data_IF_915117155492
#
_entry.id   IF_915117155492
#
_cell.length_a   1.000
_cell.length_b   1.000
_cell.length_c   1.000
_cell.angle_alpha   90.00
_cell.angle_beta   90.00
_cell.angle_gamma   90.00
#
_symmetry.space_group_name_H-M   'P 1'
#
loop_
_entity.id
_entity.type
_entity.pdbx_description
1 polymer ?
#
# COMPACT_ATOMS: atom_id res chain seq x y z
N UNK A 1 -85.34 42.79 23.22
CA UNK A 1 -84.21 42.90 24.99
C UNK A 1 -83.40 43.89 24.92
N UNK A 2 -83.42 45.04 25.33
CA UNK A 2 -82.44 46.19 24.39
C UNK A 2 -81.16 45.65 25.79
N UNK A 3 -80.47 45.24 25.24
CA UNK A 3 -79.21 45.12 26.32
C UNK A 3 -78.29 46.39 26.20
N UNK A 4 -78.21 46.92 27.34
CA UNK A 4 -77.47 48.00 28.01
C UNK A 4 -76.13 48.41 27.20
N UNK A 5 -75.76 49.57 25.99
CA UNK A 5 -74.42 49.09 25.85
C UNK A 5 -73.08 48.75 26.44
N UNK A 6 -72.99 49.36 27.79
CA UNK A 6 -71.89 49.03 28.87
C UNK A 6 -71.51 47.50 29.07
N UNK A 7 -72.97 46.67 28.67
CA UNK A 7 -73.07 44.98 28.82
C UNK A 7 -72.55 44.76 27.61
N UNK A 8 -72.99 45.06 26.46
CA UNK A 8 -72.16 44.25 25.31
C UNK A 8 -70.51 44.96 25.24
N UNK A 9 -70.03 45.99 26.00
CA UNK A 9 -68.95 46.27 25.53
C UNK A 9 -68.08 45.73 26.51
N UNK A 10 -68.88 45.23 27.77
CA UNK A 10 -68.19 44.27 27.99
C UNK A 10 -67.73 42.77 27.54
N UNK A 11 -68.96 42.63 27.65
CA UNK A 11 -68.88 40.86 26.56
C UNK A 11 -68.05 41.02 25.70
N UNK A 12 -67.97 41.98 25.11
CA UNK A 12 -67.10 42.24 23.84
C UNK A 12 -65.36 42.30 24.04
N UNK A 13 -65.73 43.13 25.35
CA UNK A 13 -64.05 42.79 26.02
C UNK A 13 -63.37 41.37 26.55
N UNK A 14 -64.36 40.77 27.17
CA UNK A 14 -64.41 39.44 27.62
C UNK A 14 -64.29 38.57 26.70
N UNK A 15 -64.85 39.20 25.45
CA UNK A 15 -64.76 37.74 24.11
C UNK A 15 -63.07 38.25 23.84
N UNK A 16 -63.25 39.09 23.26
CA UNK A 16 -61.43 39.68 22.85
C UNK A 16 -60.05 39.18 23.96
N UNK A 17 -60.27 39.66 25.22
CA UNK A 17 -59.76 38.58 26.01
C UNK A 17 -59.71 37.32 26.23
N UNK A 18 -60.63 36.66 25.83
CA UNK A 18 -60.60 34.88 25.42
C UNK A 18 -59.91 34.80 24.58
N UNK A 19 -59.90 35.21 23.33
CA UNK A 19 -59.39 35.04 22.19
C UNK A 19 -57.96 35.45 21.89
N UNK A 20 -57.55 36.51 22.99
CA UNK A 20 -56.13 36.55 22.87
C UNK A 20 -55.62 35.82 23.76
N UNK A 21 -55.76 35.32 25.30
CA UNK A 21 -55.66 34.29 25.75
C UNK A 21 -55.16 33.06 24.75
N UNK A 22 -56.25 32.95 24.47
CA UNK A 22 -56.21 31.33 23.42
C UNK A 22 -55.04 31.26 22.18
N UNK A 23 -55.11 32.52 21.51
CA UNK A 23 -53.92 32.80 21.22
C UNK A 23 -52.45 32.95 21.32
N UNK A 24 -52.67 33.51 22.53
CA UNK A 24 -51.45 33.38 23.01
C UNK A 24 -50.51 31.46 23.70
N UNK A 25 -52.02 31.14 23.93
CA UNK A 25 -51.13 29.70 24.66
C UNK A 25 -51.17 28.90 23.30
N UNK A 26 -51.71 28.93 21.92
CA UNK A 26 -51.55 28.47 20.62
C UNK A 26 -50.37 28.96 20.18
N UNK A 27 -49.59 29.50 20.58
CA UNK A 27 -48.32 29.54 19.85
C UNK A 27 -47.41 28.95 19.94
N UNK A 28 -46.62 28.51 19.19
CA UNK A 28 -45.13 27.08 19.78
C UNK A 28 -44.26 27.88 20.38
N UNK A 29 -44.19 27.18 21.29
CA UNK A 29 -42.57 27.72 21.84
C UNK A 29 -41.64 27.80 20.74
N UNK A 30 -41.08 28.84 21.16
CA UNK A 30 -39.94 29.34 19.97
C UNK A 30 -38.83 28.08 20.53
N UNK A 31 -38.37 27.57 20.03
CA UNK A 31 -37.37 26.21 20.59
C UNK A 31 -35.93 27.51 20.34
N UNK A 32 -35.30 28.05 21.37
CA UNK A 32 -34.07 28.46 22.15
C UNK A 32 -32.90 28.14 20.96
N UNK A 33 -32.63 26.68 20.38
CA UNK A 33 -31.49 26.04 20.16
C UNK A 33 -32.22 24.83 18.61
N UNK A 34 -31.79 24.46 17.82
CA UNK A 34 -31.40 23.77 17.80
C UNK A 34 -30.66 22.29 17.52
N UNK A 35 -31.95 21.51 18.31
CA UNK A 35 -31.20 20.11 18.52
C UNK A 35 -31.33 19.02 17.68
N UNK A 36 -30.77 17.90 17.58
CA UNK A 36 -30.86 16.65 16.96
C UNK A 36 -30.66 15.41 17.42
N UNK A 37 -31.68 14.06 17.34
CA UNK A 37 -32.10 13.01 17.87
C UNK A 37 -30.63 12.34 17.32
N UNK A 38 -29.83 12.13 18.33
CA UNK A 38 -28.46 10.94 18.56
C UNK A 38 -28.57 9.68 18.54
N UNK A 39 -28.27 8.99 17.31
CA UNK A 39 -28.06 7.64 17.70
C UNK A 39 -26.72 6.85 17.67
N UNK A 40 -26.60 5.67 18.24
CA UNK A 40 -25.78 4.74 17.97
C UNK A 40 -25.39 4.01 16.84
N UNK A 41 -24.74 3.69 16.01
CA UNK A 41 -24.38 2.54 14.85
C UNK A 41 -22.37 2.55 14.71
N UNK A 42 -22.37 1.17 14.23
CA UNK A 42 -21.04 0.78 13.47
C UNK A 42 -20.61 2.08 13.23
N UNK A 43 -19.55 2.66 13.22
CA UNK A 43 -18.44 3.71 12.62
C UNK A 43 -16.82 2.84 12.01
N UNK A 44 -17.24 2.75 10.66
CA UNK A 44 -15.88 2.15 10.14
C UNK A 44 -14.89 3.41 9.97
N UNK A 45 -13.67 3.32 10.02
CA UNK A 45 -12.86 3.92 9.56
C UNK A 45 -11.72 3.46 8.75
N UNK A 46 -11.41 3.81 7.60
CA UNK A 46 -10.80 3.26 6.70
C UNK A 46 -9.32 3.67 6.67
N UNK A 47 -7.94 3.56 6.42
CA UNK A 47 -7.17 4.04 5.99
C UNK A 47 -6.90 3.71 4.31
N UNK A 48 -6.37 4.92 3.68
CA UNK A 48 -6.08 4.68 1.84
C UNK A 48 -5.02 5.25 1.72
N UNK A 49 -4.19 4.35 1.20
CA UNK A 49 -2.78 4.47 1.04
C UNK A 49 -2.21 3.95 -0.13
N UNK A 50 -1.19 4.78 -1.07
CA UNK A 50 -0.76 4.69 -2.18
C UNK A 50 0.39 3.34 -1.84
N UNK A 51 0.03 1.84 -2.63
CA UNK A 51 0.64 0.99 -2.76
C UNK A 51 1.28 0.75 -4.12
N UNK A 52 2.47 0.39 -3.78
CA UNK A 52 3.61 -0.10 -5.30
C UNK A 52 3.48 -1.28 -5.32
N UNK A 53 3.02 -2.29 -6.08
CA UNK A 53 3.37 -3.25 -6.38
C UNK A 53 5.49 -3.96 -6.83
N UNK A 54 5.57 -4.95 -6.03
CA UNK A 54 7.18 -5.39 -6.73
C UNK A 54 7.03 -6.89 -6.80
N UNK A 55 8.11 -7.02 -7.73
CA UNK A 55 8.59 -8.45 -7.92
C UNK A 55 9.04 -9.34 -6.65
N UNK A 56 8.61 -10.15 -6.05
CA UNK A 56 8.97 -10.97 -4.97
C UNK A 56 10.18 -10.97 -5.02
N UNK A 57 10.59 -11.76 -6.21
CA UNK A 57 12.07 -12.57 -6.45
C UNK A 57 12.63 -12.12 -7.62
N UNK A 58 13.25 -11.10 -7.36
CA UNK A 58 14.49 -10.49 -9.24
C UNK A 58 15.36 -11.41 -9.06
N UNK A 59 15.70 -11.93 -10.09
CA UNK A 59 17.33 -12.80 -10.13
C UNK A 59 17.85 -11.83 -11.44
N UNK A 60 19.60 -12.11 -11.09
CA UNK A 60 20.13 -11.46 -12.30
C UNK A 60 21.31 -12.38 -12.56
N UNK A 61 21.14 -13.06 -13.50
CA UNK A 61 21.98 -14.74 -13.72
C UNK A 61 23.49 -13.91 -14.95
N UNK A 62 24.28 -14.33 -14.23
CA UNK A 62 25.43 -14.15 -14.78
C UNK A 62 26.31 -15.06 -15.56
N UNK A 63 27.02 -14.74 -16.07
CA UNK A 63 28.27 -16.35 -16.63
C UNK A 63 29.62 -16.02 -15.41
N UNK A 64 29.37 -17.52 -14.88
CA UNK A 64 30.38 -17.62 -13.76
C UNK A 64 31.55 -17.57 -14.68
N UNK A 65 32.14 -17.51 -15.95
CA UNK A 65 33.17 -18.13 -16.82
C UNK A 65 33.40 -17.14 -18.19
N UNK A 66 34.50 -16.58 -18.40
CA UNK A 66 34.80 -16.11 -19.34
C UNK A 66 35.00 -16.73 -20.30
N UNK A 67 34.29 -16.48 -21.57
CA UNK A 67 34.25 -17.10 -22.65
C UNK A 67 33.06 -16.28 -24.03
N UNK A 68 32.90 -16.95 -24.93
CA UNK A 68 32.04 -16.46 -26.33
C UNK A 68 30.68 -17.49 -25.96
N UNK A 69 29.46 -16.45 -25.68
CA UNK A 69 28.11 -16.97 -25.66
C UNK A 69 27.54 -17.26 -27.08
N UNK A 70 27.11 -18.67 -26.83
CA UNK A 70 26.36 -19.33 -28.31
C UNK A 70 24.94 -19.15 -28.46
N UNK A 71 24.28 -18.67 -29.33
CA UNK A 71 23.85 -18.45 -30.05
C UNK A 71 22.06 -18.88 -28.70
N UNK A 72 21.43 -17.71 -28.44
CA UNK A 72 20.44 -17.75 -27.24
C UNK A 72 19.04 -17.89 -27.73
N UNK A 73 18.55 -19.27 -27.75
CA UNK A 73 17.18 -19.47 -28.39
C UNK A 73 16.12 -19.23 -27.48
N UNK A 74 15.69 -18.52 -26.51
CA UNK A 74 15.05 -18.24 -25.67
C UNK A 74 14.87 -16.53 -26.11
N UNK A 75 13.63 -16.29 -25.87
CA UNK A 75 13.17 -14.80 -26.09
C UNK A 75 12.39 -14.30 -24.85
N UNK A 76 12.50 -12.85 -24.78
CA UNK A 76 12.08 -12.18 -23.76
C UNK A 76 10.66 -12.45 -23.30
N UNK A 77 9.75 -12.88 -22.61
CA UNK A 77 8.71 -13.07 -21.95
C UNK A 77 8.54 -14.54 -22.16
N UNK A 78 9.45 -15.33 -22.39
CA UNK A 78 9.13 -17.12 -22.44
C UNK A 78 9.45 -17.46 -20.93
N UNK A 79 8.20 -18.47 -20.59
CA UNK A 79 8.51 -18.74 -18.88
C UNK A 79 9.55 -19.97 -19.07
N UNK A 80 10.43 -19.93 -17.94
CA UNK A 80 11.29 -20.54 -17.29
C UNK A 80 11.17 -21.20 -16.12
N UNK A 81 12.14 -22.60 -15.51
CA UNK A 81 11.65 -23.43 -14.54
C UNK A 81 13.41 -23.56 -14.11
N UNK A 82 13.58 -23.49 -12.44
CA UNK A 82 14.28 -24.34 -12.37
C UNK A 82 14.83 -25.66 -13.01
N UNK A 83 16.44 -25.04 -13.39
CA UNK A 83 17.12 -26.36 -13.86
C UNK A 83 17.48 -25.82 -15.72
N UNK A 84 16.10 -25.19 -16.00
CA UNK A 84 16.57 -25.07 -17.68
C UNK A 84 17.82 -24.41 -17.89
N UNK A 85 18.44 -24.82 -18.89
CA UNK A 85 19.48 -24.21 -19.75
C UNK A 85 19.10 -22.60 -20.60
N UNK A 86 19.40 -21.33 -19.49
CA UNK A 86 19.88 -20.22 -20.22
C UNK A 86 20.39 -19.73 -21.49
N UNK A 87 21.54 -19.90 -21.13
CA UNK A 87 22.48 -19.83 -22.18
C UNK A 87 23.90 -20.82 -22.45
N UNK A 88 24.16 -20.97 -23.10
CA UNK A 88 25.46 -22.03 -23.41
C UNK A 88 26.86 -21.50 -23.82
N UNK A 89 27.55 -21.28 -23.05
CA UNK A 89 29.07 -20.63 -23.14
C UNK A 89 30.07 -21.63 -23.85
N UNK A 90 30.99 -21.10 -24.72
CA UNK A 90 32.15 -21.73 -24.84
C UNK A 90 33.52 -21.27 -24.00
N UNK A 91 33.74 -21.63 -23.17
CA UNK A 91 34.72 -20.51 -22.19
C UNK A 91 35.68 -20.36 -22.72
N UNK A 92 36.65 -19.81 -22.78
CA UNK A 92 37.90 -18.71 -22.99
C UNK A 92 38.80 -19.88 -23.15
N UNK A 93 39.50 -20.40 -24.34
CA UNK A 93 40.95 -21.08 -23.81
C UNK A 93 41.66 -20.96 -23.15
N UNK A 94 41.81 -21.51 -22.43
CA UNK A 94 43.02 -21.28 -20.87
C UNK A 94 44.23 -20.74 -21.84
N UNK A 95 44.81 -19.87 -20.94
CA UNK A 95 46.01 -19.20 -21.79
C UNK A 95 47.30 -20.39 -22.53
N UNK A 96 47.87 -20.42 -23.38
CA UNK A 96 48.39 -21.31 -23.57
C UNK A 96 49.53 -21.54 -22.86
N UNK A 97 49.62 -22.64 -22.39
CA UNK A 97 50.99 -22.97 -21.24
C UNK A 97 52.04 -22.73 -21.42
N UNK A 98 52.33 -21.93 -21.87
CA UNK A 98 53.51 -21.94 -22.38
C UNK A 98 54.54 -22.52 -21.35
N UNK A 99 55.68 -23.60 -21.98
CA UNK A 99 56.42 -24.09 -21.30
C UNK A 99 56.70 -23.17 -20.03
N UNK A 100 57.11 -22.31 -19.81
CA UNK A 100 57.52 -21.49 -18.71
C UNK A 100 56.41 -20.93 -17.84
N UNK A 101 55.53 -20.87 -18.04
CA UNK A 101 53.99 -20.60 -17.10
C UNK A 101 53.89 -22.00 -16.46
N UNK A 102 53.97 -23.27 -17.20
CA UNK A 102 54.11 -24.25 -16.31
C UNK A 102 54.57 -24.74 -15.36
N UNK A 103 55.94 -24.30 -15.89
CA UNK A 103 57.15 -24.71 -14.78
C UNK A 103 57.09 -23.49 -13.43
N UNK A 104 56.86 -22.51 -13.62
CA UNK A 104 56.22 -21.43 -12.66
C UNK A 104 55.00 -21.89 -12.05
N UNK A 105 53.94 -22.45 -12.44
CA UNK A 105 52.78 -22.96 -11.51
C UNK A 105 53.52 -24.11 -10.94
N UNK A 106 53.94 -25.50 -11.07
CA UNK A 106 54.41 -26.38 -10.80
C UNK A 106 55.50 -26.13 -9.93
N UNK A 107 56.31 -25.14 -10.13
CA UNK A 107 57.08 -24.37 -8.86
C UNK A 107 56.40 -23.94 -7.49
N UNK A 108 55.52 -22.99 -7.86
CA UNK A 108 54.53 -22.55 -6.89
C UNK A 108 54.07 -23.60 -6.09
N UNK A 109 53.26 -24.86 -6.74
CA UNK A 109 53.03 -26.16 -6.13
C UNK A 109 53.49 -26.84 -5.23
N UNK A 110 54.95 -26.96 -5.56
CA UNK A 110 55.97 -27.90 -4.99
C UNK A 110 56.32 -26.67 -3.89
N UNK A 111 56.46 -25.41 -3.90
CA UNK A 111 57.09 -24.41 -2.81
C UNK A 111 55.65 -24.36 -1.74
N UNK A 112 54.64 -24.26 -2.16
CA UNK A 112 53.39 -24.39 -0.97
C UNK A 112 52.99 -26.16 0.07
N UNK A 113 53.92 -27.32 -1.16
CA UNK A 113 53.35 -28.03 -0.12
C UNK A 113 54.59 -28.90 0.60
N UNK A 114 55.84 -28.24 0.16
CA UNK A 114 56.89 -27.87 1.35
C UNK A 114 56.94 -27.43 2.52
N UNK A 115 56.46 -25.87 2.16
CA UNK A 115 55.65 -25.29 3.49
C UNK A 115 54.57 -25.78 4.15
N UNK A 116 53.84 -26.98 3.74
CA UNK A 116 52.93 -27.32 4.64
C UNK A 116 53.09 -28.73 5.34
N UNK A 117 54.28 -29.18 4.39
CA UNK A 117 54.86 -30.08 5.16
C UNK A 117 55.86 -29.67 6.01
N UNK A 118 56.62 -28.89 6.25
CA UNK A 118 57.66 -28.14 7.37
C UNK A 118 56.64 -27.06 8.18
N UNK A 119 55.21 -26.63 8.42
CA UNK A 119 54.34 -26.70 8.80
C UNK A 119 53.63 -27.60 10.38
N UNK A 120 54.31 -29.11 9.97
CA UNK A 120 53.57 -30.46 10.55
C UNK A 120 54.63 -30.54 11.29
#
# INVERSE_FOLDING_TARGET
MTLKPRKIVFWLLALLALAVLAWLGLREPEQMVSAAAVTRGPLEVSFVEEGKTRLKQRYVVTAPVAGTLRRVTLQPGDAVHAGDVLAEIDPATSGLLDPRSRSQAEAEVRAGEAQLAAAR
#
